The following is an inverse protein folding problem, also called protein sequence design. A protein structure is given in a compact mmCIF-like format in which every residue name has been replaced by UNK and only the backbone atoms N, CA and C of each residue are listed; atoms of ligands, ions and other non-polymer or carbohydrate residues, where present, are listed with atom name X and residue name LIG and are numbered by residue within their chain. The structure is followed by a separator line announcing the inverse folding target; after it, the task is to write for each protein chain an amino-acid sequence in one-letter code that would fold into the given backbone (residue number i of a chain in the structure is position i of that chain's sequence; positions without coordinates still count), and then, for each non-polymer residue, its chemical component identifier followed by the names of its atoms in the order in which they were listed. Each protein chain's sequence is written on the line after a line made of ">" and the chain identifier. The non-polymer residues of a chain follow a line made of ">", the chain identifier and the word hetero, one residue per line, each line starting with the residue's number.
data_IF_749845239666
#
_entry.id   IF_749845239666
#
_cell.length_a   1.000
_cell.length_b   1.000
_cell.length_c   1.000
_cell.angle_alpha   90.00
_cell.angle_beta   90.00
_cell.angle_gamma   90.00
#
_symmetry.space_group_name_H-M   'P 1'
#
loop_
_entity.id
_entity.type
_entity.pdbx_description
1 polymer ?
#
# COMPACT_ATOMS: atom_id res chain seq x y z
N UNK A 1 37.30 12.20 27.04
CA UNK A 1 36.09 13.05 26.53
C UNK A 1 35.89 14.03 25.63
N UNK A 2 37.09 14.65 24.78
CA UNK A 2 37.20 15.49 23.94
C UNK A 2 37.13 14.50 22.51
N UNK A 3 37.62 13.27 22.87
CA UNK A 3 37.69 12.57 21.89
C UNK A 3 36.10 11.61 21.02
N UNK A 4 35.18 11.43 22.24
CA UNK A 4 33.68 11.46 22.24
C UNK A 4 32.87 12.36 21.31
N UNK A 5 33.12 13.60 21.89
CA UNK A 5 32.59 15.07 20.74
C UNK A 5 33.23 14.98 19.54
N UNK A 6 34.52 14.48 18.80
CA UNK A 6 34.78 14.69 17.86
C UNK A 6 33.97 13.50 17.23
N UNK A 7 33.86 12.37 17.72
CA UNK A 7 33.19 10.88 16.81
C UNK A 7 31.59 11.94 16.77
N UNK A 8 31.20 12.44 17.63
CA UNK A 8 29.57 12.83 17.91
C UNK A 8 29.39 14.40 16.47
N UNK A 9 30.43 14.77 16.31
CA UNK A 9 31.14 16.05 15.12
C UNK A 9 31.44 15.21 13.94
N UNK A 10 31.73 13.95 14.16
CA UNK A 10 32.01 13.82 12.22
C UNK A 10 30.88 12.79 11.97
N UNK A 11 30.13 12.66 13.17
CA UNK A 11 28.87 11.70 12.39
C UNK A 11 27.75 12.53 11.93
N UNK A 12 27.88 13.90 11.84
CA UNK A 12 27.43 15.20 11.87
C UNK A 12 28.13 16.10 10.31
N UNK A 13 28.36 15.21 9.56
CA UNK A 13 29.31 16.16 8.27
C UNK A 13 28.70 15.58 6.80
N UNK A 14 27.50 14.80 6.82
CA UNK A 14 27.05 14.51 5.18
C UNK A 14 25.14 13.88 5.49
N UNK A 15 24.57 14.54 5.72
CA UNK A 15 23.27 14.81 5.56
C UNK A 15 24.08 15.27 3.74
N UNK A 16 24.24 14.51 3.00
CA UNK A 16 24.40 14.90 1.83
C UNK A 16 22.53 14.42 1.58
N UNK A 17 22.12 15.78 1.52
CA UNK A 17 21.11 16.35 0.43
C UNK A 17 21.22 16.13 -0.70
N UNK A 18 20.99 14.46 -0.57
CA UNK A 18 21.14 14.51 -2.13
C UNK A 18 19.71 14.82 -2.78
N UNK A 19 20.00 16.46 -3.41
CA UNK A 19 18.51 16.32 -4.53
C UNK A 19 18.76 15.19 -5.07
N UNK A 20 17.92 14.32 -4.97
CA UNK A 20 17.21 13.50 -5.40
C UNK A 20 15.91 14.44 -5.80
N UNK A 21 16.24 14.45 -7.32
CA UNK A 21 15.08 15.66 -7.80
C UNK A 21 13.73 14.85 -7.54
N UNK A 22 12.98 16.13 -6.42
CA UNK A 22 11.67 15.40 -5.78
C UNK A 22 10.59 14.59 -6.83
N UNK A 23 11.14 15.60 -7.93
CA UNK A 23 10.17 15.28 -9.73
C UNK A 23 9.99 13.24 -9.87
N UNK A 24 11.07 12.83 -10.39
CA UNK A 24 11.30 11.32 -10.70
C UNK A 24 10.71 11.00 -9.21
N UNK A 25 10.98 10.98 -7.91
CA UNK A 25 10.28 10.29 -6.74
C UNK A 25 9.18 10.45 -6.34
N UNK A 26 8.23 11.74 -6.88
CA UNK A 26 6.68 11.89 -6.89
C UNK A 26 6.13 11.38 -8.34
N UNK A 27 6.83 11.04 -9.42
CA UNK A 27 6.07 10.34 -10.50
C UNK A 27 6.42 8.81 -10.56
N UNK A 28 7.37 8.31 -9.85
CA UNK A 28 7.33 6.84 -9.41
C UNK A 28 5.94 6.15 -8.23
N UNK A 29 5.63 7.39 -7.14
CA UNK A 29 5.14 7.13 -6.22
C UNK A 29 3.33 7.40 -6.94
N UNK A 30 3.42 8.45 -8.04
CA UNK A 30 2.05 8.86 -8.84
C UNK A 30 1.74 7.27 -9.56
N UNK A 31 2.83 6.83 -10.21
CA UNK A 31 3.05 5.67 -11.14
C UNK A 31 1.66 4.38 -10.55
N UNK A 32 2.88 4.14 -9.15
CA UNK A 32 2.34 2.74 -8.46
C UNK A 32 1.15 2.83 -7.68
N UNK A 33 0.65 3.98 -7.36
CA UNK A 33 -0.59 4.54 -7.16
C UNK A 33 -1.88 4.16 -8.04
N UNK A 34 -1.75 5.03 -9.26
CA UNK A 34 -2.51 4.37 -10.67
C UNK A 34 -2.30 2.97 -11.04
N UNK A 35 -0.97 2.80 -11.18
CA UNK A 35 -1.22 1.14 -12.15
C UNK A 35 -1.98 0.03 -10.52
N UNK A 36 -2.03 0.47 -9.45
CA UNK A 36 -2.68 -0.34 -8.06
C UNK A 36 -4.13 0.25 -7.97
N UNK A 37 -5.06 1.71 -8.27
CA UNK A 37 -6.42 2.29 -8.44
C UNK A 37 -7.07 1.21 -9.12
N UNK A 38 -6.89 0.43 -10.49
CA UNK A 38 -7.78 -0.74 -10.96
C UNK A 38 -7.65 -1.37 -10.44
N UNK A 39 -6.92 -1.97 -9.62
CA UNK A 39 -6.85 -3.36 -8.92
C UNK A 39 -7.85 -3.19 -7.42
N UNK A 40 -7.78 -2.81 -6.96
CA UNK A 40 -8.81 -1.84 -5.91
C UNK A 40 -10.41 -1.47 -6.54
N UNK A 41 -10.60 -1.15 -7.36
CA UNK A 41 -11.56 -1.02 -8.04
C UNK A 41 -12.56 -1.87 -8.50
N UNK A 42 -11.77 -2.36 -9.05
CA UNK A 42 -12.28 -4.19 -9.67
C UNK A 42 -12.54 -4.97 -8.61
N UNK A 43 -11.76 -5.09 -7.45
CA UNK A 43 -11.94 -5.79 -6.51
C UNK A 43 -13.43 -5.81 -5.52
N UNK A 44 -13.51 -4.17 -5.31
CA UNK A 44 -14.73 -3.86 -4.92
C UNK A 44 -16.22 -3.74 -5.53
N UNK A 45 -15.89 -3.57 -6.71
CA UNK A 45 -17.14 -3.75 -7.47
C UNK A 45 -17.66 -5.55 -7.81
N UNK A 46 -16.45 -6.20 -7.69
CA UNK A 46 -16.57 -7.74 -7.97
C UNK A 46 -17.56 -8.13 -6.53
N UNK A 47 -16.86 -7.20 -5.53
CA UNK A 47 -17.19 -7.49 -4.05
C UNK A 47 -18.99 -7.33 -4.17
N UNK A 48 -19.37 -6.41 -4.62
CA UNK A 48 -20.55 -5.79 -4.44
C UNK A 48 -21.49 -6.37 -5.58
N UNK A 49 -20.85 -6.59 -7.00
CA UNK A 49 -21.52 -7.16 -7.43
C UNK A 49 -22.21 -8.41 -7.50
N UNK A 50 -21.31 -9.11 -6.56
CA UNK A 50 -21.51 -10.76 -6.34
C UNK A 50 -22.73 -10.61 -5.28
N UNK A 51 -22.74 -9.55 -3.90
CA UNK A 51 -23.60 -8.97 -2.75
C UNK A 51 -25.08 -8.74 -3.60
N UNK A 52 -25.04 -7.82 -4.91
CA UNK A 52 -26.29 -7.70 -5.68
C UNK A 52 -27.31 -8.35 -6.04
N UNK A 53 -26.25 -9.39 -7.06
CA UNK A 53 -26.99 -10.97 -7.27
C UNK A 53 -27.17 -11.81 -6.56
N UNK A 54 -27.30 -10.95 -4.95
CA UNK A 54 -27.92 -12.01 -4.08
C UNK A 54 -27.59 -13.29 -3.61
N UNK A 55 -26.19 -13.60 -4.47
CA UNK A 55 -25.87 -15.24 -4.64
C UNK A 55 -25.69 -15.75 -3.53
N UNK A 56 -25.44 -14.68 -2.02
CA UNK A 56 -25.24 -15.32 -0.83
C UNK A 56 -26.26 -15.75 -0.67
N UNK A 57 -28.03 -15.49 -0.86
CA UNK A 57 -29.21 -15.96 -0.50
C UNK A 57 -29.56 -17.10 -1.13
N UNK A 58 -29.01 -16.82 -2.77
CA UNK A 58 -29.10 -18.23 -3.36
C UNK A 58 -28.06 -19.54 -2.70
N UNK A 59 -26.98 -19.55 -2.21
CA UNK A 59 -26.04 -20.53 -2.39
C UNK A 59 -26.73 -20.79 -0.32
N UNK A 60 -27.05 -20.28 -0.19
CA UNK A 60 -28.35 -20.20 1.34
C UNK A 60 -29.48 -21.09 0.91
N UNK A 61 -29.63 -20.81 -0.38
CA UNK A 61 -31.22 -21.86 -0.16
C UNK A 61 -30.97 -23.19 -0.40
N UNK A 62 -29.47 -23.23 -1.06
CA UNK A 62 -29.14 -24.50 -1.41
C UNK A 62 -28.45 -25.51 -0.33
N UNK A 63 -28.19 -24.91 1.04
CA UNK A 63 -27.87 -25.62 2.02
C UNK A 63 -26.60 -25.16 2.99
N UNK A 64 -25.98 -24.27 2.02
CA UNK A 64 -24.20 -23.64 2.31
C UNK A 64 -24.62 -22.42 4.01
N UNK A 65 -23.86 -23.12 4.69
CA UNK A 65 -23.48 -22.79 5.94
C UNK A 65 -22.82 -21.46 5.87
N UNK A 66 -23.55 -19.99 6.34
CA UNK A 66 -23.41 -18.73 6.19
C UNK A 66 -21.70 -18.53 6.62
N UNK A 67 -21.22 -19.30 7.55
CA UNK A 67 -19.82 -19.56 7.83
C UNK A 67 -18.54 -19.91 7.01
N UNK A 68 -19.28 -20.75 6.15
CA UNK A 68 -18.23 -21.38 4.55
C UNK A 68 -18.12 -20.43 3.55
N UNK A 69 -19.11 -19.68 3.55
CA UNK A 69 -19.48 -18.88 2.51
C UNK A 69 -18.38 -17.23 2.50
N UNK A 70 -18.42 -16.85 3.83
CA UNK A 70 -17.75 -15.85 4.43
C UNK A 70 -15.82 -16.64 4.31
N UNK A 71 -15.69 -17.72 4.79
CA UNK A 71 -14.44 -18.01 4.85
C UNK A 71 -13.80 -18.35 3.30
N UNK A 72 -14.44 -18.99 2.43
CA UNK A 72 -14.20 -19.56 0.71
C UNK A 72 -14.30 -17.92 0.36
N UNK A 73 -14.61 -16.85 0.68
CA UNK A 73 -14.36 -15.88 0.14
C UNK A 73 -13.47 -15.10 0.64
N UNK A 74 -13.11 -15.43 1.98
CA UNK A 74 -11.72 -14.31 2.36
C UNK A 74 -10.28 -15.30 1.66
N UNK A 75 -10.55 -16.86 1.68
CA UNK A 75 -9.49 -17.39 1.24
C UNK A 75 -9.21 -16.82 -0.42
N UNK A 76 -10.62 -16.87 -1.37
CA UNK A 76 -10.41 -16.73 -2.55
C UNK A 76 -9.87 -15.44 -2.86
N UNK A 77 -9.84 -14.12 -2.17
CA UNK A 77 -9.63 -13.16 -2.44
C UNK A 77 -7.98 -12.62 -1.98
N UNK A 78 -7.43 -13.49 -0.47
CA UNK A 78 -6.68 -13.58 0.05
C UNK A 78 -5.27 -14.56 -0.88
N UNK A 79 -5.87 -15.56 -1.29
CA UNK A 79 -5.23 -16.35 -2.42
C UNK A 79 -5.06 -15.31 -3.85
N UNK A 80 -6.24 -14.37 -4.29
CA UNK A 80 -5.94 -13.53 -5.80
C UNK A 80 -4.86 -12.47 -5.19
N UNK A 81 -4.95 -12.18 -4.02
CA UNK A 81 -3.73 -10.72 -3.86
C UNK A 81 -2.65 -11.35 -3.44
N UNK A 82 -2.52 -12.73 -3.15
CA UNK A 82 -1.13 -12.97 -3.03
C UNK A 82 -0.47 -13.59 -4.11
N UNK A 83 -1.22 -14.09 -5.02
CA UNK A 83 -0.83 -14.30 -6.51
C UNK A 83 -0.19 -12.94 -7.08
N UNK A 84 -1.39 -12.00 -6.87
CA UNK A 84 -0.78 -10.51 -7.48
C UNK A 84 0.61 -9.83 -7.07
N UNK A 85 0.41 -9.75 -5.64
CA UNK A 85 1.38 -9.17 -4.73
C UNK A 85 2.70 -9.68 -5.49
N UNK A 86 2.75 -11.05 -5.38
CA UNK A 86 3.95 -11.63 -5.88
C UNK A 86 4.23 -11.52 -7.51
N UNK A 87 3.02 -11.55 -8.69
CA UNK A 87 3.72 -11.11 -9.97
C UNK A 87 4.49 -8.86 -9.40
N UNK A 88 3.65 -8.64 -9.21
CA UNK A 88 4.25 -7.26 -8.89
C UNK A 88 5.51 -7.24 -8.22
N UNK A 89 6.12 -7.61 -7.03
CA UNK A 89 7.32 -8.19 -6.91
C UNK A 89 8.36 -8.62 -7.47
N UNK A 90 7.87 -9.43 -7.98
CA UNK A 90 8.61 -9.80 -9.72
C UNK A 90 9.40 -8.76 -10.62
N UNK A 91 8.05 -8.36 -10.91
CA UNK A 91 8.03 -7.07 -12.00
C UNK A 91 9.12 -5.63 -11.41
N UNK A 92 8.51 -5.28 -9.95
CA UNK A 92 9.16 -4.58 -9.45
C UNK A 92 10.55 -4.70 -9.13
N UNK A 93 11.31 -5.49 -9.13
CA UNK A 93 12.44 -6.45 -8.86
C UNK A 93 12.83 -6.53 -10.47
N UNK A 94 12.43 -6.99 -11.45
CA UNK A 94 12.71 -7.56 -12.87
C UNK A 94 13.10 -6.17 -13.69
N UNK A 95 12.36 -4.95 -13.32
CA UNK A 95 11.91 -3.76 -13.66
C UNK A 95 13.23 -2.60 -13.54
N UNK A 96 13.66 -3.06 -12.60
CA UNK A 96 14.73 -2.44 -12.16
C UNK A 96 14.41 -0.91 -11.64
N UNK A 97 12.99 -1.00 -10.91
CA UNK A 97 12.47 -0.06 -10.22
C UNK A 97 13.46 -0.01 -9.14
N UNK A 98 13.24 -1.69 -7.95
CA UNK A 98 14.05 -1.31 -6.80
C UNK A 98 15.09 -2.40 -6.91
N UNK A 99 16.27 -2.55 -7.71
CA UNK A 99 17.28 -3.33 -7.79
C UNK A 99 18.31 -3.87 -6.32
N UNK A 100 18.23 -2.80 -5.40
CA UNK A 100 18.65 -3.39 -4.19
C UNK A 100 18.11 -4.40 -2.94
N UNK A 101 16.69 -3.86 -3.24
CA UNK A 101 15.45 -3.37 -2.24
C UNK A 101 15.30 -5.75 -2.66
N UNK A 102 15.43 -6.29 -1.31
CA UNK A 102 14.85 -7.72 -1.44
C UNK A 102 13.59 -7.83 -1.61
N UNK A 103 13.18 -8.71 -2.74
CA UNK A 103 11.71 -9.17 -3.17
C UNK A 103 11.12 -9.19 -2.20
N UNK A 104 11.48 -9.97 -1.13
CA UNK A 104 10.09 -10.37 0.19
C UNK A 104 9.61 -9.08 0.52
N UNK A 105 10.59 -8.26 1.30
CA UNK A 105 9.81 -7.02 1.54
C UNK A 105 8.98 -6.22 0.48
N UNK A 106 9.67 -6.02 -0.77
CA UNK A 106 8.63 -5.67 -1.64
C UNK A 106 7.16 -6.68 -1.82
N UNK A 107 7.28 -7.62 -1.58
CA UNK A 107 6.17 -8.53 -1.54
C UNK A 107 5.32 -8.43 -0.69
N UNK A 108 6.17 -8.51 0.86
CA UNK A 108 5.07 -8.31 2.01
C UNK A 108 4.02 -6.85 2.33
N UNK A 109 5.15 -5.94 1.40
CA UNK A 109 4.32 -4.47 1.26
C UNK A 109 3.08 -4.26 0.34
N UNK A 110 3.55 -4.97 -0.51
CA UNK A 110 2.00 -4.94 -1.64
C UNK A 110 1.33 -6.17 -1.01
N UNK A 111 1.36 -7.41 -0.30
CA UNK A 111 0.46 -8.19 0.41
C UNK A 111 -0.07 -7.25 1.65
N UNK A 112 0.28 -6.89 2.38
CA UNK A 112 -0.12 -6.15 3.63
C UNK A 112 -0.89 -4.95 3.50
N UNK A 113 -0.93 -4.44 1.98
CA UNK A 113 -1.42 -3.36 1.38
C UNK A 113 -2.51 -4.05 0.82
N UNK A 114 -2.87 -5.10 -0.23
CA UNK A 114 -3.48 -5.07 -0.67
C UNK A 114 -4.54 -5.84 0.46
N UNK A 115 -4.48 -6.55 1.58
CA UNK A 115 -4.97 -7.30 2.17
C UNK A 115 -5.79 -6.49 3.00
N UNK A 116 -5.06 -5.40 3.61
CA UNK A 116 -5.98 -4.14 4.07
C UNK A 116 -6.94 -3.39 2.88
N UNK A 117 -6.73 -2.93 1.68
CA UNK A 117 -7.73 -2.35 1.05
C UNK A 117 -8.67 -3.48 0.79
N UNK A 118 -8.36 -4.61 0.53
CA UNK A 118 -9.88 -5.64 0.61
C UNK A 118 -10.71 -5.63 2.07
N UNK A 119 -10.27 -5.48 3.25
CA UNK A 119 -11.06 -4.78 4.41
C UNK A 119 -11.35 -3.89 4.74
N UNK A 120 -11.14 -2.64 4.26
CA UNK A 120 -12.02 -1.42 3.70
C UNK A 120 -12.82 -1.25 2.65
N UNK A 121 -12.81 -1.97 1.38
CA UNK A 121 -13.61 -2.27 0.56
C UNK A 121 -15.09 -3.37 1.18
N UNK A 122 -14.75 -3.90 2.31
CA UNK A 122 -15.51 -4.91 2.86
C UNK A 122 -16.40 -3.80 3.97
N UNK A 123 -15.68 -2.91 4.25
CA UNK A 123 -16.19 -2.15 5.22
C UNK A 123 -16.98 -1.34 4.53
N UNK A 124 -16.83 -0.69 3.54
CA UNK A 124 -17.38 -0.08 2.85
C UNK A 124 -18.81 -0.72 1.53
N UNK A 125 -19.01 -2.12 1.74
CA UNK A 125 -20.16 -2.87 1.41
C UNK A 125 -20.67 -2.69 1.82
N UNK A 126 -21.13 -2.50 3.40
CA UNK A 126 -22.71 -2.60 4.16
C UNK A 126 -23.29 -1.17 3.60
N UNK A 127 -22.50 0.02 3.35
CA UNK A 127 -22.77 0.99 3.75
C UNK A 127 -23.79 1.68 2.37
N UNK A 128 -23.27 0.97 1.55
CA UNK A 128 -24.17 1.40 -0.12
C UNK A 128 -24.39 -0.25 -0.69
N UNK A 129 -26.17 -0.11 -1.29
CA UNK A 129 -26.76 -0.53 -1.76
C UNK A 129 -26.60 -1.17 -3.30
N UNK A 130 -25.60 -0.42 -4.10
CA UNK A 130 -25.56 -0.30 -5.22
C UNK A 130 -24.12 -0.28 -5.93
N UNK A 131 -24.05 -1.54 -6.40
CA UNK A 131 -22.26 -1.82 -6.89
C UNK A 131 -21.49 -0.90 -8.23
N UNK A 132 -22.66 0.10 -8.62
CA UNK A 132 -21.42 0.93 -9.26
C UNK A 132 -21.70 2.28 -8.84
N UNK A 133 -21.94 2.94 -6.79
CA UNK A 133 -21.59 3.68 -6.77
C UNK A 133 -20.35 3.47 -5.81
N UNK A 134 -20.49 2.17 -5.37
CA UNK A 134 -19.48 1.63 -4.30
C UNK A 134 -18.09 2.02 -4.81
N UNK A 135 -17.76 1.43 -6.73
CA UNK A 135 -16.69 1.64 -6.99
C UNK A 135 -15.88 3.19 -7.26
N UNK A 136 -17.18 3.77 -7.76
CA UNK A 136 -17.02 5.06 -7.61
C UNK A 136 -16.18 5.81 -6.45
N UNK A 137 -16.89 5.26 -5.59
CA UNK A 137 -16.32 6.23 -3.56
C UNK A 137 -15.35 5.59 -3.64
N UNK A 138 -14.99 4.07 -3.54
CA UNK A 138 -13.64 3.49 -3.53
C UNK A 138 -12.73 4.46 -4.50
N UNK A 139 -12.89 4.53 -5.57
CA UNK A 139 -12.08 5.33 -6.60
C UNK A 139 -11.44 6.78 -6.12
N UNK A 140 -12.87 7.53 -6.07
CA UNK A 140 -12.51 9.23 -5.05
C UNK A 140 -11.56 8.73 -4.07
N UNK A 141 -11.99 8.07 -2.90
CA UNK A 141 -11.26 7.64 -1.88
C UNK A 141 -9.74 7.61 -2.06
N UNK A 142 -9.67 6.30 -3.51
CA UNK A 142 -8.21 6.46 -3.82
C UNK A 142 -7.29 7.51 -4.31
N UNK A 143 -7.79 7.96 -5.14
CA UNK A 143 -7.85 9.51 -5.48
C UNK A 143 -7.15 10.48 -4.51
N UNK A 144 -8.10 10.67 -3.69
CA UNK A 144 -7.84 11.95 -2.59
C UNK A 144 -6.74 11.49 -1.69
N UNK A 145 -6.69 10.11 -0.97
CA UNK A 145 -6.15 9.84 -0.05
C UNK A 145 -4.25 9.38 -0.67
N UNK A 146 -4.30 9.45 -2.12
CA UNK A 146 -3.13 9.30 -2.90
C UNK A 146 -2.76 10.86 -2.74
N UNK A 147 -3.25 11.59 -3.04
CA UNK A 147 -3.07 13.15 -3.13
C UNK A 147 -2.54 13.04 -1.86
N UNK A 148 -3.48 13.29 -0.91
CA UNK A 148 -2.59 13.46 0.90
C UNK A 148 -1.38 12.99 0.68
N UNK A 149 -1.05 11.28 0.58
CA UNK A 149 0.09 11.28 1.15
C UNK A 149 1.00 11.39 -0.04
N UNK A 150 0.77 11.79 -1.42
CA UNK A 150 2.13 12.58 -2.38
C UNK A 150 2.17 13.90 -1.66
N UNK A 151 0.99 14.74 -1.14
CA UNK A 151 1.25 16.06 -0.05
C UNK A 151 2.24 15.64 0.93
N UNK A 152 1.68 14.81 1.75
CA UNK A 152 2.97 14.12 2.78
C UNK A 152 4.29 13.82 2.61
N UNK A 153 4.41 12.80 1.41
CA UNK A 153 6.25 12.93 1.22
C UNK A 153 6.14 14.15 0.44
N UNK A 154 5.63 15.35 -0.30
CA UNK A 154 6.52 16.47 -0.21
C UNK A 154 6.68 17.29 0.33
N UNK A 155 5.80 17.67 1.57
CA UNK A 155 5.70 18.32 2.80
C UNK A 155 6.54 17.26 3.78
N UNK A 156 7.82 17.50 3.96
CA UNK A 156 8.63 16.61 5.04
C UNK A 156 8.39 17.32 6.72
N UNK A 157 7.65 18.15 6.89
CA UNK A 157 6.97 19.16 7.90
C UNK A 157 5.94 18.72 7.89
N UNK A 158 5.11 17.51 7.94
CA UNK A 158 3.88 17.10 8.30
C UNK A 158 3.95 16.76 9.85
N UNK A 159 3.36 17.13 10.91
CA UNK A 159 3.13 16.62 12.38
C UNK A 159 2.39 15.17 12.06
N UNK A 160 3.50 14.67 12.87
CA UNK A 160 3.61 12.85 13.62
C UNK A 160 1.97 12.16 13.76
N UNK A 161 1.49 13.51 14.51
CA UNK A 161 -0.23 13.09 15.19
C UNK A 161 -0.94 13.07 13.50
N UNK A 162 -0.83 13.92 12.74
CA UNK A 162 -1.76 14.05 11.38
C UNK A 162 -1.59 12.39 10.68
N UNK A 163 -0.38 11.89 10.44
CA UNK A 163 0.57 10.34 10.34
C UNK A 163 -0.62 9.24 10.83
N UNK A 164 -0.15 9.86 12.21
CA UNK A 164 -1.05 8.57 12.63
C UNK A 164 -2.64 8.77 12.68
N UNK A 165 -3.26 9.87 12.55
CA UNK A 165 -4.69 10.21 12.28
C UNK A 165 -5.16 9.40 10.75
N UNK A 166 -4.02 9.60 9.95
CA UNK A 166 -4.03 8.88 8.49
C UNK A 166 -3.61 7.49 8.26
N UNK A 167 -3.23 6.97 9.59
CA UNK A 167 -2.80 5.70 9.49
C UNK A 167 -4.33 4.48 8.93
N UNK A 168 -5.37 4.82 9.68
CA UNK A 168 -5.72 3.93 8.70
C UNK A 168 -6.59 3.91 7.77
N UNK A 169 -6.33 4.41 6.76
CA UNK A 169 -6.22 4.48 5.41
C UNK A 169 -4.98 3.99 4.62
N UNK A 170 -5.30 3.20 4.74
CA UNK A 170 -4.61 1.78 4.35
C UNK A 170 -3.53 2.61 2.84
N UNK A 171 -4.00 3.83 2.18
CA UNK A 171 -3.60 4.38 0.58
C UNK A 171 -2.41 5.08 1.38
N UNK A 172 -2.66 5.95 2.29
CA UNK A 172 -1.61 6.65 2.34
C UNK A 172 -0.31 6.06 3.40
N UNK A 173 -0.77 4.86 4.26
CA UNK A 173 0.50 4.17 4.76
C UNK A 173 1.50 3.57 3.64
N UNK A 174 1.00 3.40 2.45
CA UNK A 174 1.49 2.23 1.50
C UNK A 174 2.31 2.98 0.76
N UNK A 175 1.75 4.52 0.72
CA UNK A 175 3.10 5.42 -0.04
C UNK A 175 4.33 6.04 0.74
N UNK A 176 3.79 6.19 2.19
CA UNK A 176 4.51 6.11 2.81
C UNK A 176 6.00 5.35 2.99
N UNK A 177 5.24 4.32 3.01
CA UNK A 177 6.14 2.63 2.78
C UNK A 177 6.90 2.83 1.86
N UNK A 178 6.41 2.91 0.80
CA UNK A 178 7.37 2.93 -0.56
C UNK A 178 8.16 4.08 -0.55
N UNK A 179 8.14 5.28 0.20
CA UNK A 179 8.96 6.34 0.35
C UNK A 179 10.12 5.97 0.57
N UNK A 180 9.58 5.06 1.87
CA UNK A 180 11.24 5.18 2.73
C UNK A 180 11.89 3.86 2.23
N UNK A 181 11.00 3.20 1.17
CA UNK A 181 12.04 1.97 0.50
C UNK A 181 12.69 2.81 -0.47
N UNK A 182 11.99 3.64 -1.40
CA UNK A 182 13.03 4.43 -1.87
C UNK A 182 14.04 5.39 -1.45
N UNK A 183 13.59 5.90 -0.06
CA UNK A 183 14.94 6.34 0.62
C UNK A 183 16.22 5.37 0.79
N UNK A 184 15.85 4.14 1.06
CA UNK A 184 16.95 3.13 1.67
C UNK A 184 17.41 2.54 0.02
N UNK A 185 16.90 3.04 -0.64
CA UNK A 185 17.70 2.74 -2.08
C UNK A 185 18.46 3.71 -2.70
N UNK A 186 17.89 4.58 -2.41
CA UNK A 186 18.93 6.23 -2.66
C UNK A 186 20.50 5.57 -2.07
N UNK A 187 20.57 5.46 -1.13
CA UNK A 187 21.73 4.92 0.04
C UNK A 187 22.38 3.75 -0.62
N UNK A 188 21.77 3.15 -1.37
CA UNK A 188 22.49 2.00 -2.14
C UNK A 188 22.38 0.98 -1.15
N UNK A 189 22.05 0.92 -0.15
CA UNK A 189 21.36 0.14 0.97
C UNK A 189 20.11 -1.45 0.56
N UNK A 190 19.64 -0.35 0.23
CA UNK A 190 18.23 -0.96 -0.50
C UNK A 190 17.67 -1.84 0.74
N UNK A 191 16.17 -2.08 0.82
CA UNK A 191 15.20 -2.34 1.79
C UNK A 191 15.21 -4.08 1.37
N UNK A 192 16.37 -4.22 2.78
CA UNK A 192 16.80 -5.57 3.86
C UNK A 192 15.87 -5.32 4.72
N UNK A 193 15.56 -6.60 5.27
CA UNK A 193 14.93 -7.09 7.03
C UNK A 193 16.13 -6.64 7.74
N UNK A 194 17.13 -6.55 7.89
CA UNK A 194 18.50 -6.06 8.48
C UNK A 194 18.16 -4.17 8.77
N UNK A 195 17.73 -3.27 7.28
CA UNK A 195 18.03 -2.24 7.43
C UNK A 195 16.65 -1.57 7.88
N UNK A 196 15.44 -2.33 7.86
CA UNK A 196 14.31 -1.73 7.89
C UNK A 196 13.82 -0.96 9.25
N UNK A 197 14.61 -1.33 10.72
CA UNK A 197 14.45 -0.97 11.82
C UNK A 197 14.96 0.40 11.92
N UNK A 198 15.95 0.92 10.70
CA UNK A 198 17.04 1.85 11.12
C UNK A 198 16.67 2.94 10.37
N UNK A 199 15.35 3.46 9.38
CA UNK A 199 14.98 4.24 8.76
C UNK A 199 13.73 4.54 8.86
#
# INVERSE_FOLDING_TARGET
>A
WKELESTRAVIMGETSVVEIDTFPRGVILIYLVIAFSPFGYFLAIHIVAEKEKKLKEFLKIMGLHDTAFWLSWVLLYTSLIFLMSLLMAVIATASSLFPQSSCVVIFLLFFLYGLSSIFFALMLTPLFKKSKHVGIVEFLVTVAFGFVGLLIVFMESFPKSLVWLFSPFCQCTFLIGIAQVMHLEDFNEGALFSNLAEG
#
